data_IF_555198957776
#
_entry.id   IF_555198957776
#
_cell.length_a   1.000
_cell.length_b   1.000
_cell.length_c   1.000
_cell.angle_alpha   90.00
_cell.angle_beta   90.00
_cell.angle_gamma   90.00
#
_symmetry.space_group_name_H-M   'P 1'
#
loop_
_entity.id
_entity.type
_entity.pdbx_description
1 polymer ?
#
# COMPACT_ATOMS: atom_id res chain seq x y z
N UNK A 1 -19.17 15.21 -17.52
CA UNK A 1 -19.30 15.68 -16.50
C UNK A 1 -17.78 15.08 -15.67
N UNK A 2 -17.23 16.18 -14.87
CA UNK A 2 -15.95 16.17 -14.17
C UNK A 2 -16.01 15.64 -12.77
N UNK A 3 -15.76 14.56 -12.46
CA UNK A 3 -15.58 13.88 -11.65
C UNK A 3 -14.54 13.01 -11.09
N UNK A 4 -13.50 13.36 -10.05
CA UNK A 4 -11.91 12.81 -9.61
C UNK A 4 -12.46 11.22 -8.70
N UNK A 5 -11.33 10.83 -9.41
CA UNK A 5 -11.51 9.39 -7.74
C UNK A 5 -10.34 10.48 -6.84
N UNK A 6 -11.33 10.23 -5.45
CA UNK A 6 -10.70 10.42 -3.88
C UNK A 6 -9.92 8.74 -3.91
N UNK A 7 -8.79 8.74 -4.49
CA UNK A 7 -8.20 7.26 -3.52
C UNK A 7 -7.22 7.79 -2.57
N UNK A 8 -6.81 6.95 -1.79
CA UNK A 8 -5.84 7.16 -0.38
C UNK A 8 -4.53 7.51 -1.47
N UNK A 9 -4.66 9.10 -0.99
CA UNK A 9 -3.30 9.73 -1.35
C UNK A 9 -2.10 8.67 -0.46
N UNK A 10 -1.20 8.18 -1.61
CA UNK A 10 -0.10 7.80 -0.78
C UNK A 10 0.70 8.96 0.03
N UNK A 11 0.94 8.28 1.61
CA UNK A 11 1.15 9.06 2.67
C UNK A 11 2.42 8.99 2.81
N UNK A 12 3.00 8.67 1.64
CA UNK A 12 5.03 8.67 1.90
C UNK A 12 5.59 10.21 2.12
N UNK A 13 6.11 10.71 3.00
CA UNK A 13 6.99 12.03 3.02
C UNK A 13 7.85 11.83 1.58
N UNK A 14 8.42 12.92 1.32
CA UNK A 14 9.28 13.21 0.07
C UNK A 14 10.86 12.27 0.17
N UNK A 15 10.89 12.48 1.74
CA UNK A 15 12.13 11.14 1.78
C UNK A 15 12.02 10.24 2.09
N UNK A 16 10.99 9.18 2.34
CA UNK A 16 9.99 8.16 2.30
C UNK A 16 10.16 7.69 0.09
N UNK A 17 9.52 8.51 -0.11
CA UNK A 17 9.97 8.65 -1.79
C UNK A 17 11.16 8.45 -2.05
N UNK A 18 11.76 9.30 -1.92
CA UNK A 18 13.59 9.35 -2.33
C UNK A 18 14.47 7.82 -2.08
N UNK A 19 14.01 7.48 -1.00
CA UNK A 19 14.46 6.51 -0.72
C UNK A 19 13.63 5.32 -0.87
N UNK A 20 12.58 4.80 -1.52
CA UNK A 20 12.33 3.92 -2.34
C UNK A 20 12.86 3.72 -4.01
N UNK A 21 13.15 5.21 -4.60
CA UNK A 21 13.28 5.37 -5.24
C UNK A 21 14.28 4.82 -5.99
N UNK A 22 15.86 4.95 -5.11
CA UNK A 22 17.17 4.84 -4.95
C UNK A 22 17.16 2.89 -5.07
N UNK A 23 16.87 2.63 -3.73
CA UNK A 23 16.29 1.11 -3.56
C UNK A 23 15.92 0.72 -4.73
N UNK A 24 14.89 0.87 -5.28
CA UNK A 24 14.53 0.51 -6.51
C UNK A 24 15.28 0.55 -7.73
N UNK A 25 16.25 1.34 -7.85
CA UNK A 25 16.84 1.47 -8.80
C UNK A 25 18.00 0.57 -8.90
N UNK A 26 18.67 0.63 -7.16
CA UNK A 26 19.87 -0.26 -7.28
C UNK A 26 19.27 -1.82 -7.50
N UNK A 27 18.23 -2.20 -7.53
CA UNK A 27 17.85 -3.08 -7.01
C UNK A 27 17.20 -3.73 -8.55
N UNK A 28 16.97 -2.72 -9.51
CA UNK A 28 16.67 -2.59 -11.07
C UNK A 28 18.29 -3.09 -11.78
N UNK A 29 18.98 -2.27 -11.86
CA UNK A 29 20.82 -2.78 -11.79
C UNK A 29 20.94 -3.57 -11.75
N UNK A 30 20.95 -4.44 -10.55
CA UNK A 30 21.12 -5.76 -9.73
C UNK A 30 20.92 -6.65 -10.28
N UNK A 31 19.49 -6.72 -10.57
CA UNK A 31 18.48 -7.96 -11.17
C UNK A 31 19.09 -7.67 -12.67
N UNK A 32 19.15 -6.68 -13.54
CA UNK A 32 20.00 -6.70 -15.32
C UNK A 32 21.44 -6.81 -15.22
N UNK A 33 22.19 -7.39 -13.99
CA UNK A 33 23.23 -8.27 -14.22
C UNK A 33 23.19 -9.33 -14.28
N UNK A 34 22.83 -9.39 -12.85
CA UNK A 34 22.58 -11.39 -12.19
C UNK A 34 21.19 -11.51 -12.50
N UNK A 35 20.05 -11.01 -13.11
CA UNK A 35 18.93 -11.69 -13.91
C UNK A 35 18.14 -12.39 -12.11
N UNK A 36 17.56 -13.39 -13.12
CA UNK A 36 16.76 -14.24 -11.81
C UNK A 36 17.85 -14.80 -10.44
N UNK A 37 19.19 -14.69 -10.95
CA UNK A 37 20.09 -15.34 -9.74
C UNK A 37 19.74 -14.63 -8.48
N UNK A 38 19.92 -13.24 -9.05
CA UNK A 38 19.87 -12.02 -8.16
C UNK A 38 18.55 -12.89 -6.74
N UNK A 39 17.75 -12.98 -7.49
CA UNK A 39 16.01 -13.33 -6.06
C UNK A 39 16.29 -14.50 -5.35
N UNK A 40 16.76 -15.57 -6.48
CA UNK A 40 16.62 -16.82 -5.84
C UNK A 40 16.83 -17.14 -4.14
N UNK A 41 18.00 -16.61 -4.09
CA UNK A 41 18.19 -16.61 -2.54
C UNK A 41 17.23 -15.65 -1.31
N UNK A 42 16.38 -14.59 -2.33
CA UNK A 42 15.40 -13.65 -1.80
C UNK A 42 14.20 -14.65 -0.66
N UNK A 43 13.90 -15.05 0.42
CA UNK A 43 13.21 -15.40 1.58
C UNK A 43 12.05 -14.11 1.69
N UNK A 44 10.65 -14.16 1.22
CA UNK A 44 10.32 -13.10 1.44
C UNK A 44 9.14 -13.56 2.35
N UNK A 45 8.60 -12.73 3.72
CA UNK A 45 7.99 -13.32 4.96
C UNK A 45 7.56 -11.81 5.73
N UNK A 46 6.38 -11.90 5.55
CA UNK A 46 5.19 -10.61 5.94
C UNK A 46 4.55 -11.06 7.13
N UNK A 47 4.10 -10.61 7.92
CA UNK A 47 2.72 -11.21 8.86
C UNK A 47 1.27 -10.65 8.66
N UNK A 48 0.74 -11.39 8.61
CA UNK A 48 -0.86 -10.57 7.92
C UNK A 48 -1.49 -10.73 8.93
N UNK A 49 -2.56 -10.12 9.43
CA UNK A 49 -3.46 -9.98 10.41
C UNK A 49 -4.61 -11.03 9.53
N UNK A 50 -5.12 -12.01 10.10
CA UNK A 50 -6.63 -12.75 9.53
C UNK A 50 -7.57 -11.83 10.44
N UNK A 51 -8.77 -11.99 9.76
CA UNK A 51 -9.88 -10.71 10.46
C UNK A 51 -11.22 -12.28 10.69
N UNK A 52 -11.79 -12.59 11.45
CA UNK A 52 -12.66 -13.58 11.60
C UNK A 52 -14.07 -13.07 10.85
N UNK A 53 -14.29 -11.99 10.26
CA UNK A 53 -15.08 -11.52 9.44
C UNK A 53 -14.46 -10.50 7.88
N UNK A 54 -15.37 -10.61 6.69
CA UNK A 54 -14.68 -9.73 5.79
C UNK A 54 -15.00 -8.62 5.79
N UNK A 55 -13.88 -8.03 6.65
CA UNK A 55 -13.98 -6.67 6.16
C UNK A 55 -14.60 -5.57 5.01
N UNK A 56 -15.27 -4.21 5.12
CA UNK A 56 -15.77 -3.95 3.97
C UNK A 56 -14.72 -3.56 3.04
N UNK A 57 -14.38 -3.98 2.06
CA UNK A 57 -13.97 -3.74 0.81
C UNK A 57 -12.96 -2.45 0.58
N UNK A 58 -12.03 -2.28 0.37
CA UNK A 58 -11.16 -1.01 -0.15
C UNK A 58 -12.13 -0.66 -1.16
N UNK A 59 -13.10 -0.84 -1.98
CA UNK A 59 -14.06 -0.71 -3.13
C UNK A 59 -14.92 0.30 -2.76
N UNK A 60 -15.48 -0.05 -1.14
CA UNK A 60 -16.23 0.69 -0.84
C UNK A 60 -15.69 2.42 0.03
N UNK A 61 -14.66 2.13 -0.02
CA UNK A 61 -13.84 3.75 0.31
C UNK A 61 -13.68 4.65 -1.26
N UNK A 62 -14.51 4.09 -2.03
CA UNK A 62 -14.01 4.55 -3.55
C UNK A 62 -15.09 6.26 -3.36
N UNK A 63 -14.41 7.00 -3.06
CA UNK A 63 -15.40 8.82 -2.57
C UNK A 63 -14.87 9.31 -4.30
N UNK A 64 -16.19 9.02 -5.07
CA UNK A 64 -16.36 9.87 -6.03
C UNK A 64 -16.75 11.76 -5.89
N UNK A 65 -15.72 12.82 -5.86
CA UNK A 65 -16.18 14.16 -6.04
C UNK A 65 -16.32 14.71 -7.65
N UNK A 66 -17.32 16.02 -7.01
CA UNK A 66 -17.49 16.92 -8.26
C UNK A 66 -15.72 17.81 -8.07
N UNK A 67 -15.04 18.02 -9.39
CA UNK A 67 -13.78 18.48 -9.37
C UNK A 67 -13.83 19.86 -8.84
N UNK A 68 -15.00 20.42 -8.63
CA UNK A 68 -14.59 21.98 -7.81
C UNK A 68 -15.01 22.01 -5.84
N UNK A 69 -15.41 20.93 -5.67
CA UNK A 69 -15.56 20.76 -4.75
C UNK A 69 -14.59 20.79 -3.85
N UNK A 70 -14.72 21.45 -2.66
CA UNK A 70 -13.60 21.75 -1.33
C UNK A 70 -13.01 20.46 -0.92
N UNK A 71 -11.92 20.43 -0.50
CA UNK A 71 -10.94 19.77 0.19
C UNK A 71 -11.44 19.30 1.14
N UNK A 72 -12.58 19.13 1.76
CA UNK A 72 -12.32 18.82 3.86
C UNK A 72 -11.75 17.50 3.86
N UNK A 73 -11.43 17.54 5.03
CA UNK A 73 -9.88 16.68 6.21
C UNK A 73 -9.72 15.67 5.72
N UNK A 74 -8.90 14.70 5.71
CA UNK A 74 -8.61 13.25 5.11
C UNK A 74 -8.61 13.02 6.59
N UNK A 75 -9.86 12.16 6.40
CA UNK A 75 -9.83 10.75 7.65
C UNK A 75 -9.15 9.69 7.12
N UNK A 76 -7.84 9.22 7.42
CA UNK A 76 -7.37 7.69 7.72
C UNK A 76 -8.72 7.01 8.50
N UNK A 77 -9.07 6.02 8.05
CA UNK A 77 -9.94 4.86 8.57
C UNK A 77 -8.91 4.82 9.67
N UNK A 78 -9.34 4.69 11.44
CA UNK A 78 -8.92 4.36 12.43
C UNK A 78 -9.56 2.49 12.07
N UNK A 79 -8.92 1.40 12.19
CA UNK A 79 -9.48 0.39 11.45
C UNK A 79 -9.51 -0.44 12.93
N UNK A 80 -10.43 -0.37 13.17
CA UNK A 80 -10.85 -1.04 14.38
C UNK A 80 -9.79 -2.68 14.60
N UNK A 81 -9.42 -3.33 15.90
CA UNK A 81 -8.69 -4.01 16.10
C UNK A 81 -9.20 -5.25 16.86
N UNK A 82 -10.77 -5.26 16.66
CA UNK A 82 -11.71 -6.30 17.18
C UNK A 82 -11.67 -7.40 16.37
N UNK A 83 -11.65 -8.96 16.94
CA UNK A 83 -11.60 -10.09 16.14
C UNK A 83 -10.40 -10.40 15.42
N UNK A 84 -9.20 -10.14 15.22
CA UNK A 84 -8.15 -10.39 14.64
C UNK A 84 -7.02 -11.20 15.19
N UNK A 85 -6.36 -12.18 14.36
CA UNK A 85 -5.55 -13.05 14.67
C UNK A 85 -4.32 -13.30 13.81
N UNK A 86 -3.22 -13.45 14.65
CA UNK A 86 -1.77 -13.27 13.80
C UNK A 86 -1.87 -14.51 13.41
N UNK A 87 -1.55 -14.57 11.53
CA UNK A 87 -0.91 -15.99 11.36
C UNK A 87 0.47 -15.85 10.71
N UNK A 88 1.13 -16.62 11.58
CA UNK A 88 2.33 -17.25 11.19
C UNK A 88 2.25 -18.00 10.17
N UNK A 89 2.93 -17.89 9.02
CA UNK A 89 3.13 -18.97 7.35
C UNK A 89 4.59 -19.31 8.17
N UNK A 90 4.66 -20.72 9.03
CA UNK A 90 6.11 -21.41 8.63
C UNK A 90 6.46 -22.33 7.35
#
# INVERSE_FOLDING_TARGET
MNYRKVCCQCLLSEHQKKQRMGLSLQHSLHYRDDGGDFLKPTVAGDETWCHHFQPEGKSISIQWRFSYSPIGPKNSKLNSQFGKVMLEKN
#
